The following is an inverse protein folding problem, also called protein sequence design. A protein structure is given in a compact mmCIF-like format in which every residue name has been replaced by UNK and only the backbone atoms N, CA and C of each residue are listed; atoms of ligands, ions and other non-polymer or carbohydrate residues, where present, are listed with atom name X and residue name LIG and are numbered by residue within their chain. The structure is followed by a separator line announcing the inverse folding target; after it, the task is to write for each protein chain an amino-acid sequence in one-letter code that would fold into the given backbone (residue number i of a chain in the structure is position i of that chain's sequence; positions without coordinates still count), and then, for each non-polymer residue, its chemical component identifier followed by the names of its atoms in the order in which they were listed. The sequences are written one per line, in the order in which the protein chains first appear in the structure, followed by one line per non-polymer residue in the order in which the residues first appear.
data_IF_717459123440
#
_entry.id   IF_717459123440
#
_cell.length_a   1.000
_cell.length_b   1.000
_cell.length_c   1.000
_cell.angle_alpha   90.00
_cell.angle_beta   90.00
_cell.angle_gamma   90.00
#
_symmetry.space_group_name_H-M   'P 1'
#
loop_
_entity.id
_entity.type
_entity.pdbx_description
1 polymer ?
#
# COMPACT_ATOMS: atom_id res chain seq x y z
N UNK A 1 5.26 -0.62 18.32
CA UNK A 1 3.98 -0.80 17.36
C UNK A 1 4.64 -1.30 16.24
N UNK A 2 4.58 -2.21 15.69
CA UNK A 2 4.73 -2.88 14.05
C UNK A 2 4.56 -2.28 13.18
N UNK A 3 4.81 -1.00 12.30
CA UNK A 3 4.64 -0.77 11.55
C UNK A 3 4.65 -1.48 10.11
N UNK A 4 4.15 -1.50 9.00
CA UNK A 4 3.91 -2.67 7.56
C UNK A 4 4.20 -1.55 6.99
N UNK A 5 5.29 -1.35 6.20
CA UNK A 5 5.33 -0.62 5.07
C UNK A 5 5.58 -1.61 3.44
N UNK A 6 4.83 -1.16 2.44
CA UNK A 6 4.28 -2.21 1.65
C UNK A 6 4.46 -0.95 0.24
N UNK A 7 5.59 -0.71 -0.86
CA UNK A 7 5.68 -0.67 -2.13
C UNK A 7 4.52 -0.81 -2.86
N UNK A 8 4.05 -0.56 -3.85
CA UNK A 8 3.13 -0.51 -4.63
C UNK A 8 3.91 0.20 -6.40
N UNK A 9 4.77 -0.59 -7.61
CA UNK A 9 5.02 -0.16 -8.32
C UNK A 9 3.37 -0.28 -9.55
N UNK A 10 3.67 0.75 -10.44
CA UNK A 10 2.45 0.30 -11.73
C UNK A 10 2.08 -1.07 -12.34
N UNK A 11 3.01 -1.88 -11.91
CA UNK A 11 2.72 -2.99 -12.36
C UNK A 11 2.03 -4.02 -11.04
N UNK A 12 2.64 -3.73 -9.83
CA UNK A 12 1.87 -4.79 -8.67
C UNK A 12 0.35 -4.59 -8.61
N UNK A 13 0.19 -5.74 -8.31
CA UNK A 13 -1.47 -6.13 -8.23
C UNK A 13 -1.86 -5.87 -6.64
N UNK A 14 -2.82 -5.73 -6.22
CA UNK A 14 -3.28 -6.08 -4.86
C UNK A 14 -2.66 -6.86 -4.13
N UNK A 15 -2.39 -8.14 -4.67
CA UNK A 15 -1.65 -9.80 -3.94
C UNK A 15 -0.77 -9.62 -3.29
N UNK A 16 0.42 -8.58 -3.49
CA UNK A 16 1.72 -8.29 -3.26
C UNK A 16 1.31 -7.44 -1.57
N UNK A 17 0.28 -7.17 -1.84
CA UNK A 17 -0.22 -6.15 -0.27
C UNK A 17 -1.05 -6.99 0.66
N UNK A 18 -1.69 -8.30 0.16
CA UNK A 18 -2.44 -9.39 0.85
C UNK A 18 -1.32 -10.21 1.64
N UNK A 19 -0.30 -10.34 0.62
CA UNK A 19 0.95 -11.45 0.92
C UNK A 19 1.60 -10.88 2.19
N UNK A 20 1.93 -9.32 2.20
CA UNK A 20 2.90 -8.23 3.05
C UNK A 20 1.72 -8.27 4.51
N UNK A 21 0.87 -8.36 4.46
CA UNK A 21 -0.61 -7.93 5.31
C UNK A 21 -0.50 -9.91 6.10
N UNK A 22 -0.16 -11.21 5.05
CA UNK A 22 -0.21 -12.41 6.16
C UNK A 22 0.82 -12.44 6.92
N UNK A 23 1.93 -11.80 5.71
CA UNK A 23 3.57 -11.83 6.58
C UNK A 23 3.92 -11.37 8.18
N UNK A 24 2.75 -10.23 8.16
CA UNK A 24 2.56 -9.40 9.63
C UNK A 24 1.23 -9.16 9.80
N UNK A 25 0.01 -10.52 10.42
CA UNK A 25 -1.11 -10.02 10.57
C UNK A 25 -1.74 -8.93 11.73
N UNK A 26 -0.65 -8.85 12.88
CA UNK A 26 -0.98 -8.26 13.87
C UNK A 26 -0.63 -6.69 13.74
N UNK A 27 0.19 -6.18 12.45
CA UNK A 27 0.46 -4.60 12.06
C UNK A 27 -0.88 -4.06 11.98
N UNK A 28 -0.84 -2.98 13.08
CA UNK A 28 -1.81 -1.97 13.56
C UNK A 28 -2.10 -0.56 12.44
N UNK A 29 -0.45 -0.12 11.93
CA UNK A 29 -0.32 0.81 11.06
C UNK A 29 0.27 -0.14 9.43
N UNK A 30 -0.85 0.07 8.72
CA UNK A 30 0.02 0.14 7.10
C UNK A 30 0.43 1.32 6.21
N UNK A 31 1.32 1.58 5.96
CA UNK A 31 1.69 2.67 4.83
C UNK A 31 1.91 1.59 3.44
N UNK A 32 1.20 2.91 2.79
CA UNK A 32 0.96 1.94 1.03
C UNK A 32 1.49 2.83 0.63
N UNK A 33 3.09 2.58 -0.69
CA UNK A 33 3.27 3.64 -1.41
C UNK A 33 2.79 3.35 -2.97
N UNK A 34 2.12 4.06 -3.60
CA UNK A 34 1.32 3.70 -4.95
C UNK A 34 2.12 4.52 -5.60
N UNK A 35 2.66 3.97 -7.30
CA UNK A 35 2.76 5.35 -8.17
C UNK A 35 2.17 6.13 -8.35
N UNK A 36 3.62 7.44 -8.80
CA UNK A 36 2.19 8.71 -8.95
C UNK A 36 1.52 8.53 -10.27
N UNK A 37 2.13 7.98 -11.39
CA UNK A 37 2.07 8.10 -12.63
C UNK A 37 0.07 7.44 -13.16
N UNK A 38 -0.13 6.83 -12.31
CA UNK A 38 -1.66 6.56 -12.50
C UNK A 38 -1.86 6.62 -10.51
N UNK A 39 -2.57 7.60 -10.12
CA UNK A 39 -3.06 7.80 -8.53
C UNK A 39 -4.20 7.17 -8.56
N UNK A 40 -4.84 7.01 -9.55
CA UNK A 40 -6.18 7.01 -9.48
C UNK A 40 -7.00 5.66 -9.48
N UNK A 41 -5.85 4.90 -10.22
CA UNK A 41 -6.29 3.52 -10.87
C UNK A 41 -5.44 2.52 -9.89
N UNK A 42 -4.38 3.24 -9.16
CA UNK A 42 -3.38 2.91 -8.26
C UNK A 42 -4.34 2.46 -6.83
N UNK A 43 -5.36 3.59 -6.60
CA UNK A 43 -5.58 3.69 -5.51
C UNK A 43 -7.18 2.71 -5.33
N UNK A 44 -7.65 2.62 -6.59
CA UNK A 44 -8.90 2.03 -7.15
C UNK A 44 -8.76 0.25 -7.07
N UNK A 45 -7.47 0.18 -7.35
CA UNK A 45 -7.03 -1.61 -7.18
C UNK A 45 -6.76 -1.96 -6.03
N UNK A 46 -6.28 -0.86 -5.23
CA UNK A 46 -6.61 -1.33 -3.52
C UNK A 46 -7.48 -1.32 -2.67
N UNK A 47 -9.04 -0.48 -3.35
CA UNK A 47 -9.82 0.10 -2.59
C UNK A 47 -10.82 -1.23 -1.91
N UNK A 48 -10.49 -2.57 -2.48
CA UNK A 48 -11.36 -3.99 -1.60
C UNK A 48 -10.71 -4.15 -0.40
N UNK A 49 -9.39 -3.78 -0.79
CA UNK A 49 -8.49 -4.44 0.33
C UNK A 49 -8.50 -3.23 1.81
N UNK A 50 -8.65 -2.24 1.65
CA UNK A 50 -9.15 -0.85 2.35
C UNK A 50 -10.82 -1.34 3.14
N UNK A 51 -11.32 -1.55 2.06
CA UNK A 51 -12.27 -1.57 2.73
C UNK A 51 -12.96 -2.43 3.78
N UNK A 52 -11.96 -4.09 3.14
CA UNK A 52 -11.85 -4.81 4.16
C UNK A 52 -10.60 -5.04 5.59
N UNK A 53 -10.20 -3.98 5.55
CA UNK A 53 -9.16 -4.05 6.57
C UNK A 53 -9.37 -2.67 7.32
N UNK A 54 -10.66 -1.84 7.71
CA UNK A 54 -11.19 -0.91 8.48
C UNK A 54 -10.73 -1.25 10.39
N UNK A 55 -10.26 -2.42 10.73
CA UNK A 55 -9.62 -2.27 11.83
C UNK A 55 -8.11 -1.54 11.98
N UNK A 56 -7.29 -1.44 10.76
CA UNK A 56 -6.38 -0.83 10.84
C UNK A 56 -6.11 0.54 10.06
N UNK A 57 -4.73 1.40 10.73
CA UNK A 57 -4.70 2.82 9.94
C UNK A 57 -4.22 2.12 8.72
N UNK A 58 -4.42 3.07 7.70
CA UNK A 58 -4.10 2.79 6.35
C UNK A 58 -3.89 3.86 5.66
N UNK A 59 -2.72 4.11 5.30
CA UNK A 59 -2.02 5.43 5.01
C UNK A 59 -1.54 5.39 3.70
N UNK A 60 -1.95 6.15 2.72
CA UNK A 60 -1.02 5.86 1.25
C UNK A 60 -0.98 6.94 0.84
N UNK A 61 0.42 6.83 0.48
CA UNK A 61 1.08 7.83 -0.60
C UNK A 61 1.31 7.70 -1.83
N UNK A 62 1.57 8.56 -2.86
CA UNK A 62 1.84 8.63 -3.86
C UNK A 62 3.20 8.99 -4.37
N UNK A 63 4.34 8.26 -4.60
CA UNK A 63 5.00 8.41 -4.79
C UNK A 63 5.22 8.82 -6.55
N UNK A 64 5.58 10.13 -6.41
CA UNK A 64 6.39 11.21 -7.82
C UNK A 64 7.79 10.27 -7.87
N UNK A 65 8.16 9.93 -9.50
CA UNK A 65 9.21 9.16 -10.12
C UNK A 65 10.45 9.67 -9.78
N UNK A 66 10.62 11.20 -8.93
CA UNK A 66 11.78 11.66 -8.29
C UNK A 66 12.68 11.40 -7.15
N UNK A 67 11.58 10.55 -6.29
CA UNK A 67 12.21 10.34 -4.82
C UNK A 67 12.94 8.87 -5.20
N UNK A 68 13.86 8.51 -5.98
CA UNK A 68 15.10 7.44 -5.92
C UNK A 68 16.38 8.60 -5.56
N UNK A 69 16.67 8.55 -3.60
CA UNK A 69 17.74 8.90 -3.41
C UNK A 69 17.94 10.70 -3.06
N UNK A 70 17.79 10.78 -1.44
CA UNK A 70 18.69 11.36 -0.60
C UNK A 70 18.77 10.74 0.74
#
# INVERSE_FOLDING_TARGET
MSDLVVELDASDGVEKLVEALRSKPSARKITVYVAADDRFRSIERIKEFLVNNVSRTIVVYAKGGDQREA
#
